data_IF_704843373810
#
_entry.id   IF_704843373810
#
_cell.length_a   1.000
_cell.length_b   1.000
_cell.length_c   1.000
_cell.angle_alpha   90.00
_cell.angle_beta   90.00
_cell.angle_gamma   90.00
#
_symmetry.space_group_name_H-M   'P 1'
#
loop_
_entity.id
_entity.type
_entity.pdbx_description
1 polymer ?
#
# COMPACT_ATOMS: atom_id res chain seq x y z
N UNK A 1 0.39 -21.31 -9.36
CA UNK A 1 0.11 -19.76 -9.35
C UNK A 1 1.73 -19.01 -8.81
N UNK A 2 2.41 -17.97 -10.16
CA UNK A 2 3.53 -17.65 -9.50
C UNK A 2 2.91 -16.55 -8.65
N UNK A 3 4.39 -16.66 -7.86
CA UNK A 3 4.18 -15.99 -6.78
C UNK A 3 4.74 -14.18 -7.28
N UNK A 4 4.39 -13.21 -7.03
CA UNK A 4 4.94 -11.95 -7.32
C UNK A 4 5.66 -11.41 -5.85
N UNK A 5 6.86 -10.69 -6.00
CA UNK A 5 6.90 -10.39 -4.63
C UNK A 5 7.88 -8.87 -5.19
N UNK A 6 7.17 -8.00 -4.94
CA UNK A 6 7.52 -6.38 -5.09
C UNK A 6 8.45 -5.50 -3.26
N UNK A 7 8.38 -4.45 -3.71
CA UNK A 7 9.46 -3.36 -3.00
C UNK A 7 8.29 -2.48 -2.44
N UNK A 8 8.21 -2.05 -0.93
CA UNK A 8 7.66 -0.80 -0.51
C UNK A 8 8.40 0.16 -0.37
N UNK A 9 8.44 0.92 -1.57
CA UNK A 9 9.05 2.49 -1.21
C UNK A 9 8.65 3.20 -0.06
N UNK A 10 8.87 3.33 1.30
CA UNK A 10 9.15 3.69 2.68
C UNK A 10 9.09 5.30 2.47
N UNK A 11 8.03 5.73 1.92
CA UNK A 11 8.04 7.61 1.45
C UNK A 11 8.02 8.28 2.87
N UNK A 12 7.66 7.57 4.13
CA UNK A 12 7.76 8.12 5.48
C UNK A 12 9.03 8.39 6.28
N UNK A 13 10.03 7.41 5.38
CA UNK A 13 11.36 7.55 5.69
C UNK A 13 12.36 7.94 5.26
N UNK A 14 12.28 7.91 4.12
CA UNK A 14 13.31 8.68 3.10
C UNK A 14 13.23 9.35 2.27
N UNK A 15 13.68 10.39 1.92
CA UNK A 15 13.68 11.76 0.54
C UNK A 15 13.30 10.94 -0.34
N UNK A 16 12.61 11.70 -1.83
CA UNK A 16 11.86 11.46 -2.70
C UNK A 16 13.08 10.71 -3.63
N UNK A 17 14.33 11.56 -3.85
CA UNK A 17 15.42 11.02 -4.62
C UNK A 17 16.07 9.65 -4.22
N UNK A 18 16.47 8.90 -3.11
CA UNK A 18 16.95 7.79 -2.51
C UNK A 18 15.80 6.93 -2.62
N UNK A 19 14.37 7.55 -2.32
CA UNK A 19 13.43 6.63 -2.27
C UNK A 19 13.33 6.08 -3.71
N UNK A 20 13.58 6.92 -5.00
CA UNK A 20 14.07 7.01 -6.60
C UNK A 20 14.79 5.60 -6.64
N UNK A 21 15.80 5.80 -6.50
CA UNK A 21 17.61 4.69 -6.27
C UNK A 21 16.87 3.70 -5.91
N UNK A 22 16.33 3.36 -4.36
CA UNK A 22 15.58 2.28 -4.32
C UNK A 22 15.17 1.66 -4.98
N UNK A 23 14.28 2.22 -5.49
CA UNK A 23 13.17 1.43 -6.83
C UNK A 23 13.70 1.02 -7.83
N UNK A 24 14.08 2.03 -8.28
CA UNK A 24 15.49 1.37 -9.78
C UNK A 24 16.37 0.15 -9.19
N UNK A 25 17.03 0.26 -7.87
CA UNK A 25 17.61 -1.11 -7.50
C UNK A 25 16.59 -1.87 -7.15
N UNK A 26 15.43 -1.63 -6.66
CA UNK A 26 14.77 -3.49 -6.20
C UNK A 26 14.09 -3.92 -8.21
N UNK A 27 13.89 -3.27 -8.90
CA UNK A 27 13.57 -3.63 -10.40
C UNK A 27 15.09 -4.43 -10.99
N UNK A 28 16.22 -4.11 -10.69
CA UNK A 28 17.71 -4.45 -10.95
C UNK A 28 18.19 -5.91 -10.66
N UNK A 29 17.20 -5.74 -9.07
CA UNK A 29 17.24 -6.71 -8.24
C UNK A 29 16.26 -8.24 -8.58
N UNK A 30 15.53 -7.67 -9.49
CA UNK A 30 14.29 -8.85 -9.88
C UNK A 30 13.09 -8.89 -9.27
N UNK A 31 12.60 -7.67 -8.56
CA UNK A 31 11.57 -7.42 -7.72
C UNK A 31 10.36 -7.33 -8.88
N UNK A 32 9.18 -7.53 -8.66
CA UNK A 32 7.81 -7.50 -9.81
C UNK A 32 7.31 -6.42 -9.57
N UNK A 33 7.17 -5.49 -8.56
CA UNK A 33 6.45 -4.44 -7.91
C UNK A 33 7.20 -3.46 -6.98
N UNK A 34 6.71 -2.22 -7.39
CA UNK A 34 7.35 -1.21 -6.66
C UNK A 34 5.79 -0.60 -5.96
N UNK A 35 5.62 -0.36 -4.85
CA UNK A 35 4.32 0.33 -4.13
C UNK A 35 4.73 1.31 -3.24
N UNK A 36 4.36 2.47 -2.86
CA UNK A 36 4.40 3.47 -2.31
C UNK A 36 3.10 4.05 -1.43
N UNK A 37 3.22 4.66 -0.20
CA UNK A 37 2.23 5.23 0.43
C UNK A 37 2.54 6.74 0.39
N UNK A 38 0.79 7.25 0.29
CA UNK A 38 0.22 8.63 -0.25
C UNK A 38 0.10 9.19 1.35
N UNK A 39 1.23 9.84 2.37
CA UNK A 39 1.31 10.43 3.22
C UNK A 39 1.40 11.42 3.14
N UNK A 40 0.71 12.81 3.43
CA UNK A 40 1.45 13.90 4.18
C UNK A 40 2.09 14.04 4.87
N UNK A 41 1.64 13.71 6.19
CA UNK A 41 2.20 13.94 7.59
C UNK A 41 3.53 12.28 7.73
N UNK A 42 4.27 11.94 7.70
CA UNK A 42 5.25 11.10 8.27
C UNK A 42 5.01 10.54 9.69
N UNK A 43 4.89 9.22 10.52
CA UNK A 43 4.99 8.88 11.42
C UNK A 43 5.81 9.07 12.40
N UNK A 44 6.55 9.85 12.15
CA UNK A 44 7.47 10.61 12.99
C UNK A 44 8.03 11.60 12.02
N UNK A 45 8.21 13.05 13.14
CA UNK A 45 9.09 14.31 12.56
C UNK A 45 10.85 13.94 12.05
N UNK A 46 11.49 13.59 13.27
CA UNK A 46 12.51 13.18 13.05
C UNK A 46 12.96 12.21 11.97
N UNK A 47 13.94 12.22 11.52
CA UNK A 47 13.77 11.83 10.39
C UNK A 47 13.12 11.00 9.28
N UNK A 48 11.74 12.12 9.48
CA UNK A 48 10.17 11.80 8.56
C UNK A 48 10.59 12.48 7.10
N UNK A 49 9.85 11.54 6.25
CA UNK A 49 9.66 12.00 4.98
C UNK A 49 8.14 12.06 4.72
N UNK A 50 7.55 13.09 3.52
CA UNK A 50 5.78 12.16 2.80
C UNK A 50 6.23 13.12 1.34
N UNK A 51 7.13 12.50 0.20
CA UNK A 51 7.01 12.56 -0.95
C UNK A 51 5.44 13.07 -1.23
N UNK A 52 5.18 13.70 -2.57
CA UNK A 52 3.99 13.41 -3.05
C UNK A 52 4.45 12.09 -4.29
N UNK A 53 3.30 11.26 -3.41
CA UNK A 53 3.38 10.01 -4.15
C UNK A 53 3.42 10.16 -5.67
N UNK A 54 2.68 11.07 -6.40
CA UNK A 54 2.55 10.65 -7.46
C UNK A 54 3.49 11.40 -8.89
N UNK A 55 4.02 12.62 -8.22
CA UNK A 55 5.27 13.15 -8.46
C UNK A 55 6.13 12.21 -8.90
N UNK A 56 6.98 11.29 -7.39
CA UNK A 56 7.44 10.06 -6.90
C UNK A 56 7.62 9.26 -8.01
N UNK A 57 6.08 8.54 -8.65
CA UNK A 57 5.99 7.48 -8.99
C UNK A 57 6.16 7.51 -10.80
N UNK A 58 5.77 9.03 -11.18
CA UNK A 58 6.41 9.16 -12.20
C UNK A 58 7.58 9.52 -12.59
N UNK A 59 8.57 10.06 -11.51
CA UNK A 59 9.72 9.98 -11.55
C UNK A 59 10.87 8.19 -11.65
N UNK A 60 10.26 7.30 -11.00
CA UNK A 60 10.31 5.98 -10.71
C UNK A 60 9.85 5.35 -12.29
N UNK A 61 8.62 5.67 -12.87
CA UNK A 61 8.49 5.24 -14.14
C UNK A 61 9.34 5.57 -15.24
N UNK A 62 9.82 6.64 -15.51
CA UNK A 62 10.87 7.05 -16.40
C UNK A 62 12.24 6.23 -15.98
N UNK A 63 12.32 5.69 -14.80
CA UNK A 63 13.75 5.04 -14.41
C UNK A 63 13.64 3.78 -14.45
N UNK A 64 12.59 2.94 -14.56
CA UNK A 64 11.94 1.45 -14.41
C UNK A 64 11.33 0.89 -15.65
N UNK A 65 11.54 -0.07 -16.35
CA UNK A 65 10.71 -0.87 -17.76
C UNK A 65 9.87 -1.92 -17.31
N UNK A 66 9.54 -2.47 -15.98
CA UNK A 66 9.39 -3.42 -16.14
C UNK A 66 8.41 -3.71 -14.74
N UNK A 67 8.93 -3.35 -13.86
CA UNK A 67 7.95 -3.17 -12.41
C UNK A 67 6.84 -2.56 -12.56
N UNK A 68 5.47 -3.00 -11.88
CA UNK A 68 4.41 -2.65 -11.33
C UNK A 68 4.73 -1.30 -10.45
N UNK A 69 3.74 -0.34 -11.05
CA UNK A 69 4.11 0.62 -10.05
C UNK A 69 2.39 1.37 -9.86
N UNK A 70 2.50 1.02 -8.25
CA UNK A 70 1.57 1.84 -7.55
C UNK A 70 1.27 2.14 -6.33
N UNK A 71 0.40 2.65 -5.90
CA UNK A 71 0.05 3.28 -4.46
C UNK A 71 -0.33 2.14 -3.77
N UNK A 72 0.32 2.21 -2.21
CA UNK A 72 -0.05 1.38 -1.27
C UNK A 72 -0.56 2.14 0.10
N UNK A 73 -1.48 2.87 0.00
CA UNK A 73 -2.56 3.35 -0.42
C UNK A 73 -2.52 4.84 -1.06
N UNK A 74 -3.07 5.24 -1.98
CA UNK A 74 -3.65 6.74 -1.81
C UNK A 74 -5.45 6.41 -1.46
N UNK A 75 -5.59 8.01 -0.53
CA UNK A 75 -7.14 8.19 -0.20
C UNK A 75 -7.78 9.47 -1.19
N UNK A 76 -8.37 8.90 -2.32
CA UNK A 76 -9.18 9.80 -3.11
C UNK A 76 -10.15 10.39 -2.90
N UNK A 77 -10.48 11.17 -1.87
CA UNK A 77 -11.67 11.44 -0.83
C UNK A 77 -11.18 12.41 -0.45
N UNK A 78 -10.61 12.83 -0.02
CA UNK A 78 -10.50 14.31 0.95
C UNK A 78 -9.27 15.46 0.77
N UNK A 79 -8.58 15.51 0.76
CA UNK A 79 -7.56 16.29 0.14
C UNK A 79 -7.29 16.22 -1.51
N UNK A 80 -7.72 15.42 -2.16
CA UNK A 80 -7.85 15.19 -3.46
C UNK A 80 -9.52 14.92 -3.90
N UNK A 81 -9.74 15.68 -5.19
CA UNK A 81 -10.78 15.64 -6.06
C UNK A 81 -10.48 14.13 -6.87
N UNK A 82 -11.46 13.22 -6.78
CA UNK A 82 -11.15 12.24 -7.49
C UNK A 82 -10.83 11.99 -8.95
N UNK A 83 -11.23 13.49 -9.75
CA UNK A 83 -11.46 13.80 -11.28
C UNK A 83 -10.25 13.77 -11.68
N UNK A 84 -9.00 14.64 -10.29
CA UNK A 84 -7.72 15.20 -11.13
C UNK A 84 -7.14 13.50 -10.48
N UNK A 85 -7.48 12.18 -9.56
CA UNK A 85 -6.62 11.24 -9.53
C UNK A 85 -6.60 10.24 -10.72
N UNK A 86 -7.92 9.63 -11.24
CA UNK A 86 -8.32 9.44 -12.73
C UNK A 86 -7.73 10.32 -13.78
N UNK A 87 -7.20 11.64 -13.85
CA UNK A 87 -6.47 12.22 -15.16
C UNK A 87 -5.09 11.53 -14.58
N UNK A 88 -4.36 12.05 -13.27
CA UNK A 88 -2.61 11.39 -13.18
C UNK A 88 -2.66 9.83 -13.26
N UNK A 89 -3.78 9.16 -13.02
CA UNK A 89 -3.25 7.34 -13.75
C UNK A 89 -3.39 7.28 -14.84
N UNK A 90 -4.45 8.15 -15.55
CA UNK A 90 -4.55 8.03 -16.89
C UNK A 90 -3.31 8.21 -17.81
N UNK A 91 -2.67 9.39 -17.23
CA UNK A 91 -1.62 10.49 -17.89
C UNK A 91 -0.60 8.91 -17.71
N UNK A 92 -0.16 8.61 -16.50
CA UNK A 92 0.58 7.64 -15.88
C UNK A 92 0.74 6.43 -16.66
N UNK A 93 -0.62 5.89 -16.94
CA UNK A 93 -0.77 4.68 -17.50
C UNK A 93 -0.56 4.95 -19.44
N UNK A 94 -0.63 6.20 -20.17
CA UNK A 94 -0.11 6.63 -21.36
C UNK A 94 1.47 6.37 -21.01
N UNK A 95 1.95 6.99 -20.52
CA UNK A 95 3.78 6.61 -20.09
C UNK A 95 3.80 5.33 -19.37
N UNK A 96 3.27 4.71 -18.78
CA UNK A 96 4.07 3.73 -18.60
C UNK A 96 2.79 2.17 -18.93
N UNK A 97 2.37 1.94 -20.40
CA UNK A 97 1.48 0.83 -20.36
C UNK A 97 1.34 -0.10 -19.51
N UNK A 98 0.41 -1.13 -19.21
CA UNK A 98 0.05 -2.22 -17.84
C UNK A 98 1.07 -1.90 -16.91
N UNK A 99 1.96 -0.93 -16.83
CA UNK A 99 2.24 -0.89 -15.40
C UNK A 99 2.12 -0.23 -13.95
N UNK A 100 0.67 0.63 -14.06
CA UNK A 100 0.42 1.50 -13.29
C UNK A 100 -0.81 0.68 -12.50
N UNK A 101 -1.12 0.94 -11.47
CA UNK A 101 -1.77 0.39 -10.46
C UNK A 101 -2.31 1.46 -9.44
N UNK A 102 -3.81 1.86 -9.45
CA UNK A 102 -4.55 2.88 -8.14
C UNK A 102 -4.59 1.90 -6.61
N UNK A 103 -4.00 1.57 -5.97
CA UNK A 103 -4.37 1.27 -4.65
C UNK A 103 -4.76 2.17 -3.88
N UNK A 104 -6.33 2.17 -3.45
CA UNK A 104 -7.05 3.22 -3.08
C UNK A 104 -7.64 2.52 -1.44
N UNK A 105 -7.77 3.26 -0.36
CA UNK A 105 -8.10 3.36 0.86
C UNK A 105 -9.23 4.47 1.80
N UNK A 106 -9.70 4.38 2.50
CA UNK A 106 -11.25 4.88 3.00
C UNK A 106 -10.23 6.47 4.08
N UNK A 107 -9.36 6.40 3.47
CA UNK A 107 -8.30 7.37 4.07
C UNK A 107 -7.83 7.48 6.15
N UNK A 108 -6.93 7.92 6.68
CA UNK A 108 -6.38 7.96 7.94
C UNK A 108 -6.34 9.55 8.38
N UNK A 109 -6.73 9.70 9.64
CA UNK A 109 -7.05 11.07 9.99
C UNK A 109 -5.64 11.93 10.06
N UNK A 110 -4.25 11.17 10.02
CA UNK A 110 -3.35 11.68 10.34
C UNK A 110 -2.75 12.70 9.27
N UNK A 111 -3.04 12.19 7.80
CA UNK A 111 -2.57 12.82 6.73
C UNK A 111 -3.59 14.03 5.92
N UNK A 112 -5.85 13.36 6.70
CA UNK A 112 -6.81 13.88 5.69
C UNK A 112 -6.74 15.59 6.92
N UNK A 113 -6.67 15.29 7.74
CA UNK A 113 -6.92 16.51 8.79
C UNK A 113 -6.24 17.34 8.77
N UNK A 114 -4.54 17.19 8.40
CA UNK A 114 -3.70 18.17 8.54
C UNK A 114 -3.72 19.39 7.55
N UNK A 115 -4.38 18.88 6.61
CA UNK A 115 -4.31 19.35 4.92
C UNK A 115 -6.02 20.15 5.08
N UNK A 116 -6.60 19.42 5.09
CA UNK A 116 -8.00 19.63 4.71
C UNK A 116 -8.72 20.77 6.08
N UNK A 117 -8.21 20.43 7.49
CA UNK A 117 -8.61 21.24 8.79
C UNK A 117 -10.44 20.54 9.10
N UNK A 118 -10.75 19.60 8.18
CA UNK A 118 -12.22 19.04 8.54
C UNK A 118 -11.97 18.36 9.56
N UNK A 119 -13.32 18.28 10.11
CA UNK A 119 -13.45 17.29 11.58
C UNK A 119 -13.55 15.98 10.58
N UNK A 120 -13.35 14.89 11.17
CA UNK A 120 -12.62 13.42 10.30
C UNK A 120 -14.27 12.53 10.67
N UNK A 121 -15.01 12.10 9.42
CA UNK A 121 -16.12 11.47 9.51
C UNK A 121 -16.12 9.86 10.12
N UNK A 122 -17.13 9.84 10.27
CA UNK A 122 -17.21 8.18 10.83
C UNK A 122 -16.90 6.94 9.63
N UNK A 123 -16.57 6.29 10.01
CA UNK A 123 -16.42 4.96 8.99
C UNK A 123 -17.92 4.88 7.76
N UNK A 124 -18.65 4.85 8.17
CA UNK A 124 -19.62 4.96 7.31
C UNK A 124 -20.02 5.89 6.18
N UNK A 125 -19.14 7.31 6.37
CA UNK A 125 -18.53 7.89 5.52
C UNK A 125 -17.70 8.00 4.47
N UNK A 126 -16.46 7.72 5.44
CA UNK A 126 -15.68 7.56 4.71
C UNK A 126 -15.71 6.53 3.88
N UNK A 127 -16.14 5.32 3.99
CA UNK A 127 -16.34 4.20 2.60
C UNK A 127 -17.46 4.54 2.14
N UNK A 128 -18.32 5.28 2.13
CA UNK A 128 -19.17 5.98 0.96
C UNK A 128 -18.35 6.80 0.20
N UNK A 129 -17.71 7.48 0.46
CA UNK A 129 -17.26 8.52 -0.38
C UNK A 129 -15.99 7.84 -1.06
N UNK A 130 -15.34 6.78 -0.36
CA UNK A 130 -14.42 5.76 -1.21
C UNK A 130 -14.98 5.06 -2.57
N UNK A 131 -16.22 4.56 -2.24
CA UNK A 131 -16.76 4.08 -3.11
C UNK A 131 -17.74 5.07 -4.66
N UNK A 132 -17.64 5.91 -3.98
CA UNK A 132 -18.37 6.96 -5.14
C UNK A 132 -17.35 7.36 -5.88
N UNK A 133 -15.76 7.98 -4.81
CA UNK A 133 -14.93 8.29 -5.77
C UNK A 133 -14.04 7.22 -6.79
N UNK A 134 -14.34 5.68 -6.19
CA UNK A 134 -14.07 4.88 -7.23
C UNK A 134 -14.44 4.53 -8.44
N UNK A 135 -15.90 4.75 -8.55
CA UNK A 135 -16.71 4.66 -9.61
C UNK A 135 -16.64 6.03 -10.27
N UNK A 136 -16.59 7.10 -9.63
CA UNK A 136 -16.34 8.74 -10.63
C UNK A 136 -15.12 8.38 -11.74
N UNK A 137 -13.77 7.60 -10.89
CA UNK A 137 -13.00 7.61 -11.54
C UNK A 137 -12.41 6.68 -12.30
N UNK A 138 -13.48 5.42 -12.55
CA UNK A 138 -13.65 4.56 -13.26
C UNK A 138 -14.36 4.62 -14.51
N UNK A 139 -15.57 5.58 -14.55
CA UNK A 139 -16.70 6.08 -15.29
C UNK A 139 -16.06 7.26 -16.06
N UNK A 140 -14.77 7.89 -15.39
CA UNK A 140 -13.66 8.82 -16.61
C UNK A 140 -12.88 8.22 -16.62
N UNK A 141 -12.20 7.08 -16.73
CA UNK A 141 -11.64 5.98 -17.46
C UNK A 141 -11.89 5.56 -18.73
N UNK A 142 -13.76 5.35 -19.11
CA UNK A 142 -13.98 4.46 -19.51
C UNK A 142 -15.56 5.23 -20.52
N UNK A 143 -15.76 6.33 -20.02
CA UNK A 143 -16.51 6.77 -20.65
C UNK A 143 -16.53 8.84 -21.26
N UNK A 144 -17.38 8.90 -22.04
CA UNK A 144 -16.73 10.39 -22.42
C UNK A 144 -17.97 10.93 -21.76
N UNK A 145 -18.01 12.58 -21.59
CA UNK A 145 -18.89 13.58 -20.99
C UNK A 145 -19.69 12.65 -19.44
N UNK A 146 -18.58 12.96 -18.72
CA UNK A 146 -18.91 12.12 -17.33
C UNK A 146 -19.73 13.08 -16.31
N UNK A 147 -20.86 13.17 -16.45
CA UNK A 147 -21.85 14.14 -15.65
C UNK A 147 -22.17 13.42 -14.15
N UNK A 148 -21.92 13.40 -12.82
CA UNK A 148 -21.55 12.74 -11.83
C UNK A 148 -22.95 14.04 -11.20
N UNK A 149 -23.90 13.57 -9.97
CA UNK A 149 -24.10 14.21 -9.39
C UNK A 149 -24.24 13.55 -8.22
N UNK A 150 -23.20 13.09 -7.52
CA UNK A 150 -23.17 12.21 -6.17
C UNK A 150 -23.40 13.16 -5.27
N UNK A 151 -23.76 12.64 -3.84
CA UNK A 151 -24.36 13.15 -2.45
C UNK A 151 -22.67 14.13 -2.42
N UNK A 152 -21.21 13.31 -2.79
CA UNK A 152 -19.77 13.76 -2.80
C UNK A 152 -19.38 14.29 -3.52
N UNK A 153 -19.07 14.07 -4.72
CA UNK A 153 -18.51 14.49 -6.11
C UNK A 153 -19.41 14.64 -6.93
N UNK A 154 -19.34 15.92 -7.98
CA UNK A 154 -19.85 16.53 -8.99
C UNK A 154 -19.45 16.55 -10.09
N UNK A 155 -19.48 16.40 -11.09
CA UNK A 155 -19.00 16.48 -12.13
C UNK A 155 -19.82 17.18 -13.53
N UNK A 156 -19.41 17.58 -14.70
CA UNK A 156 -20.50 18.68 -15.72
C UNK A 156 -19.48 17.95 -17.08
N UNK A 157 -19.78 17.27 -17.82
CA UNK A 157 -19.53 17.09 -19.37
C UNK A 157 -18.25 17.02 -19.39
N UNK A 158 -17.42 15.90 -18.04
CA UNK A 158 -15.75 15.76 -17.98
C UNK A 158 -15.40 14.66 -18.90
N UNK A 159 -14.34 15.27 -19.43
CA UNK A 159 -13.20 14.34 -20.35
C UNK A 159 -12.01 13.94 -19.49
N UNK A 160 -11.27 12.59 -19.83
CA UNK A 160 -10.04 12.56 -19.74
C UNK A 160 -9.72 11.97 -21.70
N UNK A 161 -9.25 12.69 -21.74
CA UNK A 161 -8.57 13.09 -23.77
C UNK A 161 -7.61 11.83 -23.85
N UNK A 162 -6.26 11.71 -22.66
CA UNK A 162 -4.91 11.29 -22.66
C UNK A 162 -5.41 9.93 -22.13
N UNK A 163 -6.18 8.28 -22.29
CA UNK A 163 -6.84 7.61 -21.79
C UNK A 163 -5.95 6.26 -22.33
N UNK A 164 -5.29 5.42 -21.37
CA UNK A 164 -4.80 4.36 -21.90
C UNK A 164 -5.45 3.56 -22.68
N UNK A 165 -4.89 2.60 -23.49
CA UNK A 165 -5.44 1.24 -24.63
C UNK A 165 -5.39 0.71 -23.32
N UNK A 166 -4.68 -0.33 -22.38
CA UNK A 166 -4.39 -1.02 -21.07
C UNK A 166 -5.69 -0.27 -20.40
N UNK A 167 -6.22 -1.32 -20.12
CA UNK A 167 -7.49 -1.03 -18.92
C UNK A 167 -6.50 -0.39 -17.59
N UNK A 168 -7.10 0.60 -16.86
CA UNK A 168 -5.73 0.75 -15.10
C UNK A 168 -6.61 -0.16 -14.29
N UNK A 169 -5.75 -0.51 -13.39
CA UNK A 169 -6.11 -1.20 -12.21
C UNK A 169 -6.41 -0.78 -11.28
N UNK A 170 -7.67 -0.34 -10.08
CA UNK A 170 -8.11 -0.57 -8.83
C UNK A 170 -8.33 -1.69 -8.46
N UNK A 171 -6.77 -0.95 -7.18
CA UNK A 171 -6.51 -2.47 -5.84
C UNK A 171 -7.68 -1.53 -4.84
N UNK A 172 -7.86 -2.55 -3.62
CA UNK A 172 -8.97 -1.62 -2.61
C UNK A 172 -8.29 -2.36 -1.22
N UNK A 173 -7.45 -1.39 -0.51
CA UNK A 173 -6.94 -1.94 0.81
C UNK A 173 -8.24 -2.22 1.73
N UNK A 174 -8.21 -3.33 2.86
CA UNK A 174 -9.03 -3.35 3.28
C UNK A 174 -8.69 -4.55 4.85
N UNK A 175 -9.16 -3.38 6.09
CA UNK A 175 -8.75 -4.27 7.12
C UNK A 175 -9.86 -4.75 8.00
N UNK A 176 -11.27 -4.81 6.83
CA UNK A 176 -12.41 -5.41 7.67
C UNK A 176 -13.31 -5.88 6.51
N UNK A 177 -14.41 -6.80 7.03
CA UNK A 177 -14.90 -7.65 5.92
C UNK A 177 -15.79 -6.41 4.81
N UNK A 178 -16.01 -5.91 5.20
CA UNK A 178 -17.19 -5.07 5.11
C UNK A 178 -16.51 -4.40 3.51
N UNK A 179 -15.01 -4.28 3.85
CA UNK A 179 -14.10 -3.32 2.72
C UNK A 179 -13.59 -4.63 1.72
N UNK A 180 -13.16 -5.28 2.51
CA UNK A 180 -12.59 -6.92 1.63
C UNK A 180 -13.88 -7.24 0.92
N UNK A 181 -15.47 -7.28 1.02
CA UNK A 181 -16.12 -7.95 0.18
C UNK A 181 -16.39 -6.43 -1.13
N UNK A 182 -16.02 -5.17 -0.72
CA UNK A 182 -16.31 -4.22 -1.81
C UNK A 182 -14.90 -4.54 -2.25
N UNK A 183 -13.85 -4.38 -1.95
CA UNK A 183 -12.45 -4.73 -2.70
C UNK A 183 -12.89 -6.08 -3.90
N UNK A 184 -13.34 -7.36 -3.46
CA UNK A 184 -14.06 -8.40 -4.40
C UNK A 184 -15.00 -7.87 -5.45
N UNK A 185 -15.66 -7.19 -5.25
CA UNK A 185 -16.51 -6.70 -6.28
C UNK A 185 -16.19 -5.83 -7.28
N UNK A 186 -15.71 -5.11 -6.72
CA UNK A 186 -15.34 -3.22 -7.33
C UNK A 186 -13.70 -3.23 -7.81
N UNK A 187 -13.15 -3.80 -6.96
CA UNK A 187 -11.56 -4.14 -7.52
C UNK A 187 -10.95 -5.22 -8.32
N UNK A 188 -9.65 -4.32 -8.74
CA UNK A 188 -9.33 -5.79 -9.77
C UNK A 188 -7.73 -6.49 -9.02
N UNK A 189 -8.17 -5.79 -7.58
CA UNK A 189 -6.64 -5.94 -6.42
C UNK A 189 -7.34 -6.26 -5.12
N UNK A 190 -6.97 -6.70 -4.69
CA UNK A 190 -6.92 -6.41 -3.25
C UNK A 190 -5.66 -6.57 -2.22
N UNK A 191 -5.98 -5.33 -1.13
CA UNK A 191 -4.55 -4.89 -0.59
C UNK A 191 -4.88 -5.52 1.15
N UNK A 192 -3.67 -6.26 1.72
CA UNK A 192 -3.76 -6.11 3.02
C UNK A 192 -2.38 -5.66 3.57
N UNK A 193 -2.31 -5.49 5.09
CA UNK A 193 -1.15 -5.63 6.11
C UNK A 193 -1.15 -6.38 6.68
N UNK A 194 0.38 -7.18 6.68
CA UNK A 194 0.73 -7.73 7.78
C UNK A 194 0.77 -7.78 9.07
N UNK A 195 1.67 -8.64 9.74
CA UNK A 195 1.27 -8.17 11.37
C UNK A 195 0.08 -8.13 12.16
N UNK A 196 -0.99 -8.86 12.14
CA UNK A 196 -2.16 -9.55 12.59
C UNK A 196 -2.53 -10.37 13.02
N UNK A 197 -3.26 -11.43 13.79
CA UNK A 197 -3.99 -12.86 13.82
C UNK A 197 -4.16 -12.88 12.18
N UNK A 198 -3.94 -14.62 12.19
CA UNK A 198 -4.33 -15.17 10.79
C UNK A 198 -5.62 -15.00 10.31
N UNK A 199 -6.38 -14.98 11.70
CA UNK A 199 -7.74 -15.24 12.20
C UNK A 199 -8.62 -13.91 10.68
N UNK A 200 -7.71 -13.06 11.32
CA UNK A 200 -8.08 -11.75 10.61
C UNK A 200 -8.60 -12.36 8.56
N UNK A 201 -7.36 -12.75 8.01
CA UNK A 201 -6.98 -13.20 6.96
C UNK A 201 -7.84 -14.51 6.58
N UNK A 202 -7.51 -15.54 7.51
CA UNK A 202 -8.63 -16.66 6.76
C UNK A 202 -9.89 -16.45 7.06
N UNK A 203 -10.36 -15.88 8.41
CA UNK A 203 -11.70 -15.99 8.68
C UNK A 203 -12.68 -15.00 8.47
N UNK A 204 -12.04 -13.83 7.96
CA UNK A 204 -12.98 -12.57 7.65
C UNK A 204 -12.37 -11.81 6.26
N UNK A 205 -10.87 -11.76 5.75
CA UNK A 205 -11.07 -10.67 5.18
C UNK A 205 -11.06 -11.83 3.47
N UNK A 206 -10.34 -12.96 3.19
CA UNK A 206 -10.64 -13.29 2.13
C UNK A 206 -11.82 -14.39 1.90
N UNK A 207 -13.05 -14.62 2.75
CA UNK A 207 -13.76 -15.25 2.96
C UNK A 207 -14.84 -13.77 2.54
N UNK A 208 -14.54 -12.65 2.90
CA UNK A 208 -14.99 -11.60 2.32
C UNK A 208 -14.92 -11.14 0.75
N UNK A 209 -13.99 -11.22 0.73
CA UNK A 209 -13.25 -10.84 -0.76
C UNK A 209 -13.86 -11.95 -1.87
N UNK A 210 -13.65 -13.21 -1.64
CA UNK A 210 -14.33 -14.30 -2.35
C UNK A 210 -15.76 -13.98 -2.60
N UNK A 211 -16.85 -13.51 -2.04
CA UNK A 211 -18.46 -13.22 -1.42
C UNK A 211 -18.40 -12.24 -2.75
N UNK A 212 -17.35 -11.27 -2.43
CA UNK A 212 -17.54 -9.65 -3.17
C UNK A 212 -17.31 -9.81 -4.55
N UNK A 213 -15.97 -10.98 -5.00
CA UNK A 213 -15.96 -11.24 -6.59
C UNK A 213 -17.21 -11.90 -6.83
N UNK A 214 -17.81 -13.26 -6.47
CA UNK A 214 -18.97 -14.14 -6.67
C UNK A 214 -20.06 -12.95 -7.10
N UNK A 215 -20.25 -12.19 -6.23
CA UNK A 215 -21.65 -11.59 -6.67
C UNK A 215 -21.36 -10.38 -7.90
N UNK A 216 -20.30 -10.08 -8.09
CA UNK A 216 -20.19 -9.72 -9.86
C UNK A 216 -19.69 -10.40 -10.49
N UNK A 217 -19.85 -11.76 -10.37
CA UNK A 217 -19.47 -12.72 -11.52
C UNK A 217 -17.54 -12.90 -11.83
N UNK A 218 -17.35 -12.61 -10.90
CA UNK A 218 -15.55 -12.55 -10.93
C UNK A 218 -15.27 -13.63 -10.62
N UNK A 219 -14.09 -14.09 -10.55
CA UNK A 219 -13.24 -15.12 -10.15
C UNK A 219 -12.14 -14.91 -9.13
N UNK A 220 -12.37 -15.15 -7.95
CA UNK A 220 -11.17 -14.80 -6.78
C UNK A 220 -10.00 -14.97 -7.53
N UNK A 221 -9.37 -15.89 -8.34
CA UNK A 221 -7.98 -16.31 -8.46
C UNK A 221 -7.37 -15.24 -9.58
N UNK A 222 -8.59 -14.54 -10.35
CA UNK A 222 -8.18 -13.46 -11.32
C UNK A 222 -7.77 -11.78 -10.64
N UNK A 223 -8.21 -12.39 -9.17
CA UNK A 223 -7.78 -10.68 -8.41
C UNK A 223 -6.05 -10.88 -8.11
N UNK A 224 -5.74 -9.58 -8.06
CA UNK A 224 -4.77 -9.53 -7.14
C UNK A 224 -4.55 -9.40 -5.92
N UNK A 225 -4.08 -10.15 -5.15
CA UNK A 225 -4.14 -10.44 -3.49
C UNK A 225 -3.20 -10.25 -2.86
N UNK A 226 -2.76 -8.42 -2.87
CA UNK A 226 -1.37 -7.97 -2.20
C UNK A 226 -1.81 -8.19 -0.80
N UNK A 227 -0.37 -8.42 -0.48
CA UNK A 227 -0.06 -8.28 0.95
C UNK A 227 1.26 -7.10 1.38
N UNK A 228 0.88 -6.32 1.99
CA UNK A 228 2.26 -5.57 2.55
C UNK A 228 2.71 -6.34 3.59
N UNK A 229 3.59 -7.04 3.65
CA UNK A 229 5.05 -7.74 4.85
C UNK A 229 5.81 -6.85 5.31
N UNK A 230 5.82 -6.71 6.46
CA UNK A 230 6.88 -6.16 7.57
C UNK A 230 7.62 -7.00 7.73
N UNK A 231 8.84 -6.58 7.14
CA UNK A 231 10.44 -7.80 7.11
C UNK A 231 11.70 -7.44 7.57
N UNK A 232 11.75 -7.14 8.49
CA UNK A 232 13.54 -7.01 9.16
C UNK A 232 14.52 -8.07 8.99
N UNK A 233 14.76 -8.10 7.72
CA UNK A 233 15.82 -9.49 7.52
C UNK A 233 16.85 -8.93 7.29
N UNK A 234 18.13 -9.16 8.51
CA UNK A 234 19.51 -9.31 8.23
C UNK A 234 20.27 -10.15 8.17
N UNK A 235 21.21 -10.35 7.80
CA UNK A 235 22.20 -11.51 8.40
C UNK A 235 22.80 -11.37 9.76
N UNK A 236 22.54 -10.33 10.43
CA UNK A 236 23.05 -10.22 11.66
C UNK A 236 22.20 -9.73 12.81
N UNK A 237 21.49 -10.51 13.28
CA UNK A 237 20.42 -10.43 14.24
C UNK A 237 20.09 -9.52 14.96
N UNK A 238 21.17 -8.79 15.13
CA UNK A 238 20.78 -7.57 16.28
C UNK A 238 20.50 -6.14 15.44
N UNK A 239 21.35 -6.08 13.77
CA UNK A 239 21.13 -5.22 13.12
C UNK A 239 19.34 -5.21 12.66
N UNK A 240 18.68 -6.76 12.27
CA UNK A 240 17.52 -7.28 11.85
C UNK A 240 16.71 -6.91 13.26
N UNK A 241 16.87 -6.56 14.47
CA UNK A 241 15.88 -6.24 15.17
C UNK A 241 15.96 -4.47 15.14
N UNK A 242 17.22 -3.78 15.93
CA UNK A 242 17.49 -2.81 15.50
C UNK A 242 16.58 -1.65 14.65
N UNK A 243 16.76 -2.50 13.21
CA UNK A 243 16.23 -1.61 11.92
C UNK A 243 15.05 -1.78 12.48
N UNK A 244 13.81 -2.43 13.38
CA UNK A 244 12.70 -1.61 13.63
C UNK A 244 12.40 -0.49 14.25
N UNK A 245 13.06 0.07 14.75
CA UNK A 245 13.35 1.30 15.67
C UNK A 245 12.27 2.57 15.20
N UNK A 246 12.52 2.70 14.23
CA UNK A 246 12.23 3.78 12.91
C UNK A 246 10.84 3.92 13.01
N UNK A 247 10.28 3.12 13.38
CA UNK A 247 8.70 2.63 13.05
C UNK A 247 7.99 2.45 14.21
N UNK A 248 8.55 2.35 15.75
CA UNK A 248 8.00 2.52 16.76
C UNK A 248 6.66 2.99 16.44
N UNK A 249 6.42 4.33 16.42
CA UNK A 249 5.08 4.59 16.16
C UNK A 249 3.77 3.80 16.02
N UNK A 250 4.40 2.70 15.02
CA UNK A 250 2.99 1.76 14.86
C UNK A 250 2.71 0.88 15.70
N UNK A 251 3.68 0.48 17.18
CA UNK A 251 3.45 -0.24 18.13
C UNK A 251 2.88 0.00 19.08
N UNK A 252 2.35 1.64 18.82
CA UNK A 252 1.78 2.47 20.30
C UNK A 252 0.33 1.81 20.21
N UNK A 253 -0.26 1.08 21.37
CA UNK A 253 -1.45 1.01 21.52
C UNK A 253 -2.43 1.66 20.88
N UNK A 254 -4.17 1.57 20.65
CA UNK A 254 -5.09 2.83 20.18
C UNK A 254 -4.79 3.62 21.54
N UNK A 255 -4.79 3.49 22.60
CA UNK A 255 -5.30 4.38 24.09
C UNK A 255 -4.27 5.23 23.83
N UNK A 256 -3.06 5.36 23.20
CA UNK A 256 -1.97 5.86 23.52
C UNK A 256 -2.01 6.76 22.25
N UNK A 257 -2.36 5.98 21.36
CA UNK A 257 -2.87 6.73 20.14
C UNK A 257 -3.58 7.49 19.97
N UNK A 258 -4.81 7.80 20.67
CA UNK A 258 -5.92 8.56 21.32
C UNK A 258 -5.88 9.78 21.98
N UNK A 259 -4.33 9.14 23.12
CA UNK A 259 -4.40 10.03 23.90
C UNK A 259 -3.27 11.25 23.66
N UNK A 260 -3.26 11.14 22.51
CA UNK A 260 -1.62 12.06 21.98
C UNK A 260 -2.38 13.00 20.64
N UNK A 261 -2.27 14.19 20.81
CA UNK A 261 -2.94 15.39 19.87
C UNK A 261 -1.99 16.03 18.57
N UNK A 262 -0.29 15.21 19.02
CA UNK A 262 0.24 16.02 17.89
C UNK A 262 1.29 14.95 17.97
N UNK A 263 2.08 14.92 16.44
CA UNK A 263 3.02 13.78 15.87
C UNK A 263 4.51 14.08 16.94
N UNK A 264 4.49 15.25 17.49
CA UNK A 264 5.68 14.76 18.38
C UNK A 264 5.65 14.49 19.80
N UNK A 265 4.41 14.37 20.04
CA UNK A 265 4.32 13.54 21.27
C UNK A 265 3.65 12.34 21.45
N UNK A 266 3.70 11.37 20.26
CA UNK A 266 3.10 10.11 19.77
C UNK A 266 4.65 9.63 19.56
N UNK A 267 5.67 10.80 18.72
CA UNK A 267 7.21 10.22 18.61
C UNK A 267 7.78 9.66 20.01
N UNK A 268 7.47 10.79 21.03
CA UNK A 268 8.17 10.51 22.29
C UNK A 268 7.54 9.25 23.03
N UNK A 269 6.65 9.09 22.90
CA UNK A 269 6.23 7.67 23.31
C UNK A 269 6.61 6.67 22.68
N UNK A 270 6.54 6.63 21.49
CA UNK A 270 7.28 5.47 20.74
C UNK A 270 8.29 5.39 20.99
N UNK A 271 9.36 6.44 21.17
CA UNK A 271 10.86 6.48 21.68
C UNK A 271 11.01 5.64 22.96
N UNK A 272 10.14 5.41 23.57
CA UNK A 272 10.37 5.00 25.17
C UNK A 272 10.17 3.34 25.23
N UNK A 273 9.26 2.81 23.83
CA UNK A 273 8.87 1.43 23.80
C UNK A 273 10.18 0.32 23.87
N UNK A 274 9.90 -0.33 24.49
CA UNK A 274 11.55 -1.33 24.22
C UNK A 274 10.69 -1.76 23.07
N UNK A 275 12.55 -2.33 22.14
CA UNK A 275 12.70 -2.86 21.02
C UNK A 275 11.75 -3.83 20.32
N UNK A 276 11.87 -4.85 21.32
CA UNK A 276 11.40 -6.12 21.21
C UNK A 276 9.72 -5.90 21.50
N UNK A 277 9.41 -4.97 21.98
CA UNK A 277 7.97 -4.65 21.59
C UNK A 277 7.54 -4.02 20.08
N UNK A 278 8.63 -2.72 20.42
CA UNK A 278 8.34 -2.75 18.36
C UNK A 278 8.55 -3.90 17.37
N UNK A 279 9.62 -4.53 17.74
CA UNK A 279 9.93 -5.83 16.65
C UNK A 279 8.36 -6.62 16.40
N UNK A 280 7.45 -6.88 17.48
CA UNK A 280 6.50 -7.64 16.98
C UNK A 280 5.27 -7.32 15.83
N UNK A 281 5.73 -6.68 15.44
CA UNK A 281 4.79 -5.89 14.38
C UNK A 281 5.58 -6.33 12.80
N UNK A 282 6.88 -7.04 13.35
CA UNK A 282 7.47 -7.51 11.70
C UNK A 282 7.72 -9.14 12.10
N UNK A 283 8.49 -9.44 11.10
CA UNK A 283 9.11 -10.75 10.65
C UNK A 283 10.20 -10.58 11.22
N UNK A 284 11.30 -10.31 11.91
CA UNK A 284 12.21 -10.49 12.56
C UNK A 284 13.59 -11.71 12.06
N UNK A 285 14.37 -11.55 11.49
CA UNK A 285 14.84 -12.93 10.90
C UNK A 285 16.39 -12.87 10.56
N UNK A 286 17.48 -13.56 10.92
CA UNK A 286 18.81 -13.70 10.24
C UNK A 286 18.78 -14.57 9.25
N UNK A 287 17.95 -15.43 9.63
CA UNK A 287 18.13 -16.61 8.83
C UNK A 287 16.40 -16.69 7.75
N UNK A 288 17.09 -16.66 6.21
CA UNK A 288 16.12 -16.54 5.20
C UNK A 288 15.08 -18.09 5.38
N UNK A 289 14.80 -19.31 5.85
CA UNK A 289 14.37 -20.43 5.76
C UNK A 289 13.13 -19.87 7.28
N UNK A 290 13.39 -18.88 7.94
CA UNK A 290 12.43 -18.70 9.00
C UNK A 290 11.84 -17.37 8.40
N UNK A 291 12.23 -16.34 8.01
CA UNK A 291 11.27 -15.45 7.05
C UNK A 291 10.43 -16.56 5.76
N UNK A 292 10.76 -16.95 5.03
CA UNK A 292 9.86 -18.07 3.99
C UNK A 292 8.59 -18.78 4.91
N UNK A 293 9.17 -19.55 5.69
CA UNK A 293 8.07 -20.17 6.70
C UNK A 293 7.30 -19.46 6.96
N UNK A 294 7.26 -17.70 7.59
CA UNK A 294 6.00 -17.10 7.90
C UNK A 294 5.49 -16.30 6.89
N UNK A 295 5.99 -16.65 5.33
CA UNK A 295 5.15 -16.28 4.50
C UNK A 295 3.52 -17.46 3.72
N UNK A 296 4.75 -18.49 4.48
CA UNK A 296 3.48 -19.60 4.00
C UNK A 296 1.99 -19.76 4.39
N UNK A 297 1.66 -19.42 5.79
CA UNK A 297 0.28 -19.23 6.27
C UNK A 297 0.05 -18.12 5.19
N UNK A 298 0.25 -16.84 5.01
CA UNK A 298 -0.36 -15.70 4.16
C UNK A 298 -0.27 -16.40 2.42
N UNK A 299 -0.11 -17.74 1.96
CA UNK A 299 0.09 -18.22 0.47
C UNK A 299 -0.85 -19.22 0.62
N UNK A 300 -0.97 -19.98 1.89
CA UNK A 300 -2.16 -20.69 2.37
C UNK A 300 -3.71 -20.25 2.25
N UNK A 301 -3.51 -18.94 2.92
CA UNK A 301 -4.76 -18.06 3.01
C UNK A 301 -5.38 -17.27 1.45
N UNK A 302 -4.43 -17.49 0.71
CA UNK A 302 -4.50 -17.14 -1.02
C UNK A 302 -3.87 -16.15 -1.35
N UNK A 303 -3.33 -15.18 -0.73
CA UNK A 303 -2.20 -14.24 -0.88
C UNK A 303 -1.27 -14.57 -2.03
N UNK A 304 -1.10 -13.46 -3.50
CA UNK A 304 -0.13 -14.26 -4.10
C UNK A 304 0.66 -12.71 -4.91
N UNK A 305 0.80 -12.16 -4.26
CA UNK A 305 1.74 -10.84 -4.36
C UNK A 305 1.91 -9.83 -2.92
N UNK A 306 3.54 -10.53 -3.09
CA UNK A 306 4.01 -9.84 -1.28
C UNK A 306 5.14 -8.78 -1.81
N UNK A 307 4.41 -7.37 -1.35
CA UNK A 307 4.64 -6.35 -1.13
C UNK A 307 5.79 -6.02 0.45
N UNK A 308 7.49 -6.51 0.27
CA UNK A 308 8.22 -6.44 1.29
C UNK A 308 8.27 -4.95 1.92
N UNK A 309 8.40 -4.82 3.42
CA UNK A 309 9.02 -3.32 3.65
C UNK A 309 9.72 -3.56 4.40
N UNK A 310 10.88 -3.37 4.40
CA UNK A 310 12.30 -3.27 4.95
C UNK A 310 12.01 -1.90 6.10
N UNK A 311 12.32 -1.74 7.24
CA UNK A 311 12.01 -0.68 8.18
C UNK A 311 13.31 -0.04 8.40
N UNK A 312 14.55 -0.80 8.08
CA UNK A 312 15.91 -0.22 8.31
C UNK A 312 16.52 0.90 7.60
N UNK A 313 17.04 1.63 7.79
CA UNK A 313 18.06 2.40 6.80
C UNK A 313 18.63 2.44 5.70
N UNK A 314 19.32 1.51 5.27
CA UNK A 314 20.28 1.15 5.15
C UNK A 314 19.44 -0.30 3.96
N UNK A 315 18.62 0.54 2.96
CA UNK A 315 17.45 -0.07 2.02
C UNK A 315 18.47 -0.59 0.91
N UNK A 316 19.69 -0.24 0.41
CA UNK A 316 20.63 -0.84 -0.32
C UNK A 316 21.11 -2.72 0.25
N UNK A 317 21.33 -2.62 1.54
CA UNK A 317 21.53 -3.66 2.27
C UNK A 317 20.34 -4.57 2.33
N UNK A 318 19.00 -3.99 2.53
CA UNK A 318 18.02 -5.00 2.90
C UNK A 318 17.67 -5.59 1.52
N UNK A 319 17.98 -4.80 0.61
CA UNK A 319 17.34 -5.31 -1.16
C UNK A 319 18.28 -6.50 -1.66
N UNK A 320 19.44 -6.11 -0.79
CA UNK A 320 20.75 -7.23 -1.77
C UNK A 320 20.44 -8.61 -1.16
N UNK A 321 20.57 -8.47 0.56
CA UNK A 321 19.99 -9.55 1.13
C UNK A 321 19.24 -10.19 0.90
N UNK A 322 17.92 -9.46 0.75
CA UNK A 322 16.41 -9.91 0.62
C UNK A 322 16.45 -10.98 -0.52
N UNK A 323 17.21 -10.33 -1.32
CA UNK A 323 17.21 -10.76 -2.73
C UNK A 323 17.95 -11.78 -2.97
N UNK A 324 19.07 -11.88 -2.36
CA UNK A 324 19.77 -13.23 -3.04
C UNK A 324 19.63 -14.12 -1.85
N UNK A 325 18.77 -13.66 -0.69
CA UNK A 325 18.93 -14.84 -0.15
C UNK A 325 17.56 -15.56 0.63
N UNK A 326 16.14 -14.43 0.71
CA UNK A 326 15.45 -14.99 0.89
C UNK A 326 14.08 -15.05 -0.83
N UNK A 327 14.74 -14.38 -1.49
CA UNK A 327 13.41 -14.06 -3.05
C UNK A 327 13.62 -15.39 -3.22
N UNK A 328 14.74 -15.86 -3.98
CA UNK A 328 14.82 -17.58 -4.70
C UNK A 328 14.42 -18.14 -3.55
N UNK A 329 13.72 -18.56 -2.65
CA UNK A 329 13.37 -19.48 -1.78
C UNK A 329 11.79 -19.03 -1.87
N UNK A 330 11.80 -17.93 -1.61
CA UNK A 330 9.98 -17.60 -1.66
C UNK A 330 9.14 -18.10 -2.80
N UNK A 331 10.29 -17.90 -4.12
CA UNK A 331 9.96 -18.33 -5.51
C UNK A 331 9.93 -19.69 -5.65
N UNK A 332 10.43 -20.72 -4.57
CA UNK A 332 9.92 -21.99 -5.17
C UNK A 332 8.60 -22.38 -4.52
N UNK A 333 8.08 -21.63 -3.56
CA UNK A 333 6.72 -22.18 -3.12
C UNK A 333 5.64 -21.77 -3.84
N UNK A 334 5.85 -21.59 -5.21
CA UNK A 334 5.11 -21.14 -6.03
C UNK A 334 4.73 -22.12 -6.75
#
# INVERSE_FOLDING_TARGET
>A
MSIRVGYKASAEQFGPRDLVEYSVRAEELGLDSVTVSDHFLPWRHEGGHAPFALAWMAAVGERTNRVLLGTSVLTPTFRYNPAVIAQAFATMGMLYPGRVMLGVGSGEALNEIAVSGMEWPEFKERFARLRESVQLIRDLWTKDGVSAEGPYYKTVDAFIYDRPETPLKVYVAAGGPLVAKYAGRAGDGFIATSGKGMELYTDKLIPAVKEGAEKAGKKFEDLDRMLEVKVSYDRDPAAALENTRFWAPLSLTPEQKHSVTSATEMERLADELPIEQVAKRWIVASDPEEVVKQFQPYLDAGFNHFVVHGPGHDQERFLTQFTEDVLPLLRKLS
#
